data_IF_211260576827
#
_entry.id   IF_211260576827
#
_cell.length_a   1.000
_cell.length_b   1.000
_cell.length_c   1.000
_cell.angle_alpha   90.00
_cell.angle_beta   90.00
_cell.angle_gamma   90.00
#
_symmetry.space_group_name_H-M   'P 1'
#
loop_
_entity.id
_entity.type
_entity.pdbx_description
1 polymer ?
#
# COMPACT_ATOMS: atom_id res chain seq x y z
N UNK A 1 15.00 -13.69 -10.16
CA UNK A 1 15.20 -13.37 -8.96
C UNK A 1 15.20 -11.92 -8.63
N UNK A 2 13.50 -11.79 -8.12
CA UNK A 2 13.09 -10.01 -7.39
C UNK A 2 12.10 -10.31 -6.87
N UNK A 3 11.56 -11.34 -6.21
CA UNK A 3 10.11 -10.81 -5.68
C UNK A 3 9.79 -11.32 -3.61
N UNK A 4 11.39 -11.07 -2.96
CA UNK A 4 11.02 -10.97 -1.85
C UNK A 4 11.14 -9.56 -0.67
N UNK A 5 10.57 -8.41 -1.33
CA UNK A 5 10.92 -7.28 -0.69
C UNK A 5 9.73 -6.27 -0.82
N UNK A 6 8.58 -7.23 -1.48
CA UNK A 6 7.56 -6.32 -1.83
C UNK A 6 6.82 -5.83 -0.70
N UNK A 7 6.40 -4.90 0.34
CA UNK A 7 5.88 -4.37 1.05
C UNK A 7 4.82 -4.84 1.01
N UNK A 8 4.33 -6.01 2.46
CA UNK A 8 3.49 -6.66 2.88
C UNK A 8 2.35 -5.68 3.33
N UNK A 9 1.00 -4.83 2.53
CA UNK A 9 0.06 -3.95 2.89
C UNK A 9 -0.74 -4.99 4.11
N UNK A 10 -1.11 -5.80 4.27
CA UNK A 10 -1.60 -6.62 5.23
C UNK A 10 -0.60 -6.45 6.62
N UNK A 11 0.16 -6.97 6.30
CA UNK A 11 1.31 -7.16 7.53
C UNK A 11 1.34 -5.62 8.28
N UNK A 12 1.73 -4.66 7.23
CA UNK A 12 1.53 -2.95 8.06
C UNK A 12 0.52 -2.51 8.53
N UNK A 13 -0.98 -2.97 7.72
CA UNK A 13 -2.09 -2.66 8.63
C UNK A 13 -1.94 -3.31 9.86
N UNK A 14 -1.92 -4.68 10.10
CA UNK A 14 -1.68 -5.34 11.47
C UNK A 14 -0.89 -4.70 12.67
N UNK A 15 0.18 -4.43 11.89
CA UNK A 15 1.37 -3.60 13.18
C UNK A 15 0.47 -2.33 13.31
N UNK A 16 0.01 -1.45 12.27
CA UNK A 16 -0.39 -0.29 12.78
C UNK A 16 -1.68 -0.17 13.93
N UNK A 17 -2.21 -1.64 13.65
CA UNK A 17 -3.33 -1.65 14.65
C UNK A 17 -2.71 -1.68 15.87
N UNK A 18 -1.77 -2.44 16.26
CA UNK A 18 -1.02 -2.81 17.24
C UNK A 18 -0.68 -1.78 17.95
N UNK A 19 -0.33 -1.25 17.16
CA UNK A 19 0.17 0.40 17.38
C UNK A 19 -1.15 1.28 18.48
N UNK A 20 -2.19 1.22 17.63
CA UNK A 20 -3.42 1.69 17.68
C UNK A 20 -3.68 1.51 19.33
N UNK A 21 -4.14 0.21 19.15
CA UNK A 21 -4.55 -0.89 20.19
C UNK A 21 -3.34 -0.51 21.92
N UNK A 22 -2.31 -0.58 21.01
CA UNK A 22 -0.97 -0.44 22.43
C UNK A 22 -1.69 0.70 23.23
N UNK A 23 -2.00 2.08 22.01
CA UNK A 23 -2.12 3.48 22.73
C UNK A 23 -3.48 3.16 23.66
N UNK A 24 -4.24 2.63 23.63
CA UNK A 24 -5.45 2.61 24.10
C UNK A 24 -5.86 1.95 25.32
N UNK A 25 -4.87 0.87 25.43
CA UNK A 25 -4.71 0.03 26.27
C UNK A 25 -3.60 0.78 27.60
N UNK A 26 -3.08 1.91 27.69
CA UNK A 26 -2.21 3.19 28.20
C UNK A 26 -3.81 3.96 29.22
N UNK A 27 -3.49 3.33 30.97
CA UNK A 27 -4.03 4.19 31.34
C UNK A 27 -3.27 5.70 32.13
N UNK A 28 -2.50 5.24 31.54
CA UNK A 28 -1.33 6.89 31.36
C UNK A 28 -0.14 6.33 30.39
N UNK A 29 -0.34 7.02 29.35
CA UNK A 29 1.06 7.19 28.56
C UNK A 29 1.88 7.47 28.73
N UNK A 30 2.96 6.50 28.75
CA UNK A 30 4.13 6.94 28.68
C UNK A 30 4.80 7.64 27.43
N UNK A 31 5.31 8.88 27.67
CA UNK A 31 5.40 9.87 26.34
C UNK A 31 6.43 9.53 25.29
N UNK A 32 7.61 8.84 26.01
CA UNK A 32 8.97 8.83 25.34
C UNK A 32 8.50 7.41 24.42
N UNK A 33 7.70 6.27 24.91
CA UNK A 33 7.57 5.00 24.16
C UNK A 33 6.67 5.20 23.42
N UNK A 34 5.48 6.55 23.40
CA UNK A 34 4.49 6.74 22.78
C UNK A 34 4.99 7.45 21.46
N UNK A 35 6.19 8.75 21.32
CA UNK A 35 6.91 8.68 20.57
C UNK A 35 7.31 7.91 19.48
N UNK A 36 8.51 6.83 20.21
CA UNK A 36 8.90 5.73 19.32
C UNK A 36 7.72 4.82 18.45
N UNK A 37 6.40 5.08 19.42
CA UNK A 37 5.70 4.38 18.19
C UNK A 37 4.99 5.06 17.17
N UNK A 38 4.69 6.41 17.80
CA UNK A 38 4.24 7.22 16.29
C UNK A 38 5.57 7.67 14.78
N UNK A 39 6.81 7.38 15.67
CA UNK A 39 7.69 7.34 14.58
C UNK A 39 7.75 5.79 13.64
N UNK A 40 7.24 4.74 14.37
CA UNK A 40 7.27 3.35 13.97
C UNK A 40 5.92 3.43 13.01
N UNK A 41 4.41 3.86 13.04
CA UNK A 41 3.46 3.79 12.30
C UNK A 41 3.91 5.18 11.58
N UNK A 42 4.71 6.13 11.46
CA UNK A 42 4.93 7.05 10.25
C UNK A 42 6.00 6.33 9.12
N UNK A 43 7.09 5.15 9.82
CA UNK A 43 7.30 4.45 8.50
C UNK A 43 6.43 3.30 7.89
N UNK A 44 5.72 2.79 8.89
CA UNK A 44 4.40 2.23 8.35
C UNK A 44 3.63 2.63 7.39
N UNK A 45 3.30 4.14 7.63
CA UNK A 45 2.26 4.50 6.66
C UNK A 45 3.04 4.92 5.45
N UNK A 46 4.40 5.14 5.30
CA UNK A 46 5.03 6.01 4.51
C UNK A 46 5.26 4.34 3.28
N UNK A 47 5.50 3.06 4.00
CA UNK A 47 5.97 2.30 2.98
C UNK A 47 4.61 1.39 2.30
N UNK A 48 3.93 1.48 3.19
CA UNK A 48 2.12 1.28 2.50
C UNK A 48 1.66 2.41 1.25
N UNK A 49 1.78 3.56 1.64
CA UNK A 49 1.96 4.79 0.56
C UNK A 49 2.49 4.28 -0.71
N UNK A 50 3.63 4.15 -0.68
CA UNK A 50 4.49 3.76 -1.71
C UNK A 50 4.30 2.53 -2.81
N UNK A 51 3.64 1.26 -1.92
CA UNK A 51 3.04 0.28 -2.51
C UNK A 51 2.05 0.18 -2.70
N UNK A 52 0.89 1.10 -2.25
CA UNK A 52 -0.26 1.42 -3.21
C UNK A 52 0.14 2.52 -4.44
N UNK A 53 1.06 3.20 -4.45
CA UNK A 53 1.28 3.90 -5.62
C UNK A 53 1.72 2.87 -6.63
N UNK A 54 2.32 1.84 -6.45
CA UNK A 54 2.98 0.98 -7.25
C UNK A 54 2.02 -0.17 -7.84
N UNK A 55 0.76 -0.53 -6.50
CA UNK A 55 -0.48 -1.31 -7.64
C UNK A 55 -1.36 -0.24 -8.31
N UNK A 56 -1.41 1.11 -7.80
CA UNK A 56 -1.87 1.84 -8.82
C UNK A 56 -1.28 2.12 -10.19
N UNK A 57 -0.34 2.13 -10.37
CA UNK A 57 0.41 2.19 -11.67
C UNK A 57 -0.27 1.01 -12.34
N UNK A 58 0.30 -0.58 -11.76
CA UNK A 58 0.03 -1.55 -12.19
C UNK A 58 -1.10 -1.67 -12.77
N UNK A 59 -2.64 -1.48 -12.13
CA UNK A 59 -3.76 -0.95 -12.82
C UNK A 59 -3.40 0.11 -13.85
N UNK A 60 -3.68 1.02 -13.61
CA UNK A 60 -2.84 2.18 -14.83
C UNK A 60 -2.69 1.11 -16.47
N UNK A 61 -1.67 0.44 -16.09
CA UNK A 61 -0.95 -0.52 -17.31
C UNK A 61 -2.20 -1.62 -17.83
N UNK A 62 -2.24 -2.40 -17.01
CA UNK A 62 -3.51 -3.39 -17.09
C UNK A 62 -4.77 -2.52 -17.83
N UNK A 63 -4.89 -1.46 -17.48
CA UNK A 63 -6.19 -0.54 -17.99
C UNK A 63 -5.76 -0.54 -19.26
N UNK A 64 -4.88 0.22 -19.78
CA UNK A 64 -4.35 0.41 -21.29
C UNK A 64 -4.42 -0.15 -21.94
N UNK A 65 -3.62 -1.77 -21.54
CA UNK A 65 -3.50 -2.71 -22.19
C UNK A 65 -5.14 -3.24 -22.47
N UNK A 66 -5.76 -3.78 -21.81
CA UNK A 66 -7.69 -3.73 -22.23
C UNK A 66 -8.20 -2.66 -22.93
N UNK A 67 -7.85 -1.44 -22.98
CA UNK A 67 -8.15 -0.51 -23.79
C UNK A 67 -7.58 0.00 -25.36
N UNK A 68 -6.24 -0.33 -25.28
CA UNK A 68 -5.42 -0.63 -26.26
C UNK A 68 -5.79 -1.76 -27.75
N UNK A 69 -6.34 -2.87 -27.09
CA UNK A 69 -6.66 -3.69 -27.48
C UNK A 69 -8.44 -3.61 -28.01
N UNK A 70 -8.96 -3.00 -27.35
CA UNK A 70 -10.28 -2.58 -27.84
C UNK A 70 -10.17 -1.30 -29.40
N UNK A 71 -9.31 -0.75 -29.25
CA UNK A 71 -8.95 -0.29 -30.33
C UNK A 71 -8.51 -0.63 -31.26
N UNK A 72 -7.56 -1.81 -31.28
CA UNK A 72 -7.31 -2.20 -32.47
C UNK A 72 -8.10 -3.50 -32.84
N UNK A 73 -8.73 -3.78 -32.09
CA UNK A 73 -10.17 -4.65 -32.54
C UNK A 73 -10.84 -3.92 -33.75
N UNK A 74 -11.66 -2.74 -32.92
CA UNK A 74 -12.26 -1.43 -33.64
C UNK A 74 -11.92 -1.45 -34.90
N UNK A 75 -10.61 -1.74 -35.39
CA UNK A 75 -10.17 -0.88 -36.42
C UNK A 75 -10.63 -2.25 -37.88
N UNK A 76 -10.07 -3.57 -36.72
CA UNK A 76 -10.12 -4.40 -38.07
C UNK A 76 -10.97 -4.99 -38.53
N UNK A 77 -12.15 -4.69 -37.71
CA UNK A 77 -14.04 -4.80 -38.73
C UNK A 77 -13.94 -3.82 -39.43
N UNK A 78 -12.90 -2.82 -39.89
CA UNK A 78 -13.48 -1.88 -40.90
C UNK A 78 -12.56 -1.87 -42.41
N UNK A 79 -12.06 -3.17 -42.62
CA UNK A 79 -11.63 -4.02 -43.72
C UNK A 79 -12.71 -4.58 -44.07
#
# INVERSE_FOLDING_TARGET
MAEKNKVDLSKNLEKLSAIAEWFEMQKEVDVEEGLKKVKDAAVLIKESKGRLREIENEFEEIKKDIEGETEEEAQNFNI
#
